data_IF_539668988818
#
_entry.id   IF_539668988818
#
_cell.length_a   1.000
_cell.length_b   1.000
_cell.length_c   1.000
_cell.angle_alpha   90.00
_cell.angle_beta   90.00
_cell.angle_gamma   90.00
#
_symmetry.space_group_name_H-M   'P 1'
#
loop_
_entity.id
_entity.type
_entity.pdbx_description
1 polymer ?
#
# COMPACT_ATOMS: atom_id res chain seq x y z
N UNK A 1 -17.34 5.35 27.74
CA UNK A 1 -18.31 6.08 27.60
C UNK A 1 -18.35 6.01 25.56
N UNK A 2 -19.11 6.06 25.17
CA UNK A 2 -20.00 6.04 23.67
C UNK A 2 -19.97 7.63 23.67
N UNK A 3 -19.01 8.66 23.90
CA UNK A 3 -18.78 10.16 23.73
C UNK A 3 -18.50 10.13 21.73
N UNK A 4 -19.80 9.76 21.49
CA UNK A 4 -20.00 9.91 20.02
C UNK A 4 -19.72 11.84 19.80
N UNK A 5 -19.54 12.12 18.60
CA UNK A 5 -19.36 13.63 18.62
C UNK A 5 -20.68 14.34 18.33
N UNK A 6 -21.15 15.23 18.69
CA UNK A 6 -22.24 15.90 18.64
C UNK A 6 -22.92 16.27 17.20
N UNK A 7 -24.19 15.40 17.31
CA UNK A 7 -24.61 15.48 15.49
C UNK A 7 -24.55 17.12 14.77
N UNK A 8 -24.62 18.28 15.97
CA UNK A 8 -24.63 19.49 15.37
C UNK A 8 -22.81 20.41 15.52
N UNK A 9 -22.14 19.46 15.51
CA UNK A 9 -20.46 19.76 15.85
C UNK A 9 -20.13 20.48 15.09
N UNK A 10 -20.33 20.23 13.83
CA UNK A 10 -20.09 21.68 12.65
C UNK A 10 -21.09 22.98 12.84
N UNK A 11 -21.56 23.58 13.90
CA UNK A 11 -22.24 24.22 13.35
C UNK A 11 -22.18 25.01 15.25
N UNK A 12 -21.22 24.40 16.17
CA UNK A 12 -21.18 25.14 17.44
C UNK A 12 -20.10 26.66 17.12
N UNK A 13 -20.73 27.44 18.23
CA UNK A 13 -19.86 28.73 17.66
C UNK A 13 -19.68 29.27 19.39
N UNK A 14 -19.16 30.46 19.69
CA UNK A 14 -18.54 30.86 20.53
C UNK A 14 -18.40 30.13 22.16
N UNK A 15 -19.30 30.23 23.01
CA UNK A 15 -19.21 29.35 24.43
C UNK A 15 -19.20 27.72 24.51
N UNK A 16 -20.81 27.83 23.88
CA UNK A 16 -20.58 26.31 23.15
C UNK A 16 -19.35 25.59 22.54
N UNK A 17 -19.31 26.46 21.59
CA UNK A 17 -17.56 25.68 21.12
C UNK A 17 -16.32 25.57 21.66
N UNK A 18 -16.25 26.72 22.51
CA UNK A 18 -15.01 26.43 23.91
C UNK A 18 -15.21 25.29 25.13
N UNK A 19 -16.67 25.09 25.19
CA UNK A 19 -17.00 24.36 26.31
C UNK A 19 -16.94 22.72 25.62
N UNK A 20 -17.29 22.66 24.02
CA UNK A 20 -17.21 21.13 23.59
C UNK A 20 -15.72 20.86 23.75
N UNK A 21 -14.89 22.03 23.12
CA UNK A 21 -13.56 21.54 22.82
C UNK A 21 -12.62 21.56 24.60
N UNK A 22 -12.80 22.17 25.81
CA UNK A 22 -12.27 21.92 27.00
C UNK A 22 -13.05 20.68 27.25
N UNK A 23 -14.08 20.08 26.73
CA UNK A 23 -14.45 18.44 27.49
C UNK A 23 -13.44 17.07 26.77
N UNK A 24 -13.48 18.02 25.42
CA UNK A 24 -12.68 17.34 24.37
C UNK A 24 -10.91 17.29 23.93
N UNK A 25 -10.59 17.86 24.21
CA UNK A 25 -8.99 18.06 24.79
C UNK A 25 -8.49 18.60 25.43
N UNK A 26 -9.49 19.47 26.67
CA UNK A 26 -8.76 20.15 27.49
C UNK A 26 -9.12 21.63 27.51
N UNK A 27 -9.13 22.23 29.32
CA UNK A 27 -8.79 23.78 29.05
C UNK A 27 -7.45 24.37 28.40
N UNK A 28 -6.61 23.98 28.33
CA UNK A 28 -5.50 24.49 27.47
C UNK A 28 -5.64 25.04 26.17
N UNK A 29 -6.41 24.10 24.99
CA UNK A 29 -6.49 23.97 23.84
C UNK A 29 -7.89 25.14 23.36
N UNK A 30 -8.50 24.93 24.49
CA UNK A 30 -9.69 26.49 24.96
C UNK A 30 -9.12 27.45 24.80
N UNK A 31 -8.34 27.98 25.65
CA UNK A 31 -7.60 28.59 26.20
C UNK A 31 -7.07 29.52 24.71
N UNK A 32 -6.15 28.62 23.86
CA UNK A 32 -5.52 29.07 22.83
C UNK A 32 -6.32 29.17 21.87
N UNK A 33 -7.49 28.66 21.97
CA UNK A 33 -8.36 29.52 20.66
C UNK A 33 -9.09 30.50 20.86
N UNK A 34 -9.33 30.33 22.09
CA UNK A 34 -10.49 31.87 22.76
C UNK A 34 -9.31 32.81 22.58
N UNK A 35 -7.76 32.79 22.77
CA UNK A 35 -7.17 34.30 22.42
C UNK A 35 -7.11 34.25 21.19
N UNK A 36 -7.27 33.52 20.12
CA UNK A 36 -6.61 33.55 18.51
C UNK A 36 -8.21 34.05 18.52
N UNK A 37 -9.18 34.27 19.33
CA UNK A 37 -10.61 34.52 18.37
C UNK A 37 -11.27 33.33 17.26
N UNK A 38 -10.56 31.96 17.65
CA UNK A 38 -11.00 31.23 16.46
C UNK A 38 -12.64 30.81 17.66
N UNK A 39 -13.42 31.33 17.39
CA UNK A 39 -14.93 30.78 17.55
C UNK A 39 -15.47 30.17 17.52
N UNK A 40 -15.40 29.20 16.41
CA UNK A 40 -16.19 28.20 15.95
C UNK A 40 -15.56 27.12 15.44
N UNK A 41 -16.09 25.91 14.92
CA UNK A 41 -15.67 24.56 14.13
C UNK A 41 -15.28 25.04 13.14
N UNK A 42 -16.24 25.76 12.07
CA UNK A 42 -16.10 26.71 10.97
C UNK A 42 -14.09 27.32 10.95
N UNK A 43 -14.28 28.44 11.78
CA UNK A 43 -13.33 29.22 12.08
C UNK A 43 -12.06 28.05 12.10
N UNK A 44 -11.85 26.90 13.01
CA UNK A 44 -10.79 26.48 13.38
C UNK A 44 -10.14 25.22 12.45
N UNK A 45 -11.36 25.11 11.40
CA UNK A 45 -11.34 23.81 10.05
C UNK A 45 -10.08 25.07 9.24
N UNK A 46 -10.37 26.62 9.11
CA UNK A 46 -10.25 27.32 8.22
C UNK A 46 -8.43 27.72 9.12
N UNK A 47 -8.12 27.50 9.67
CA UNK A 47 -6.43 27.85 10.36
C UNK A 47 -5.75 27.03 10.15
N UNK A 48 -4.88 26.73 9.31
CA UNK A 48 -4.15 25.93 8.90
C UNK A 48 -2.84 25.81 10.01
N UNK A 49 -2.56 26.50 10.78
CA UNK A 49 -1.63 26.26 12.18
C UNK A 49 -2.14 26.98 13.64
N UNK A 50 -2.77 26.58 14.08
CA UNK A 50 -3.01 26.82 15.92
C UNK A 50 -2.09 27.34 16.63
N UNK A 51 -1.00 26.84 16.56
CA UNK A 51 0.58 26.88 17.07
C UNK A 51 1.28 27.80 16.57
N UNK A 52 0.64 28.67 15.73
CA UNK A 52 1.91 29.67 15.03
C UNK A 52 1.97 30.73 16.04
N UNK A 53 1.31 31.30 16.29
CA UNK A 53 0.77 32.01 17.98
C UNK A 53 2.23 32.29 18.89
N UNK A 54 2.14 30.65 19.28
CA UNK A 54 3.52 30.53 20.10
C UNK A 54 4.92 31.20 19.47
N UNK A 55 4.76 31.69 18.56
CA UNK A 55 5.77 31.92 17.59
C UNK A 55 5.70 34.02 17.51
N UNK A 56 4.89 34.45 18.19
CA UNK A 56 4.81 35.76 18.56
C UNK A 56 5.24 36.07 19.86
N UNK A 57 6.03 37.51 19.98
CA UNK A 57 6.00 38.13 21.13
C UNK A 57 5.45 39.26 21.19
N UNK A 58 4.60 38.10 22.21
CA UNK A 58 3.92 39.28 23.23
C UNK A 58 4.12 39.06 24.56
N UNK A 59 3.89 40.58 25.30
CA UNK A 59 4.01 40.85 26.50
C UNK A 59 2.59 40.51 27.49
N UNK A 60 1.76 40.10 26.64
CA UNK A 60 0.04 40.04 27.31
C UNK A 60 -0.11 39.06 28.05
N UNK A 61 -0.55 38.86 29.61
CA UNK A 61 -0.52 38.35 30.63
C UNK A 61 -0.76 37.16 30.44
N UNK A 62 -2.14 36.83 29.68
CA UNK A 62 -2.65 35.91 29.38
C UNK A 62 -2.31 35.14 28.65
N UNK A 63 -1.49 35.75 27.20
CA UNK A 63 -0.46 34.63 26.21
C UNK A 63 0.70 34.18 27.22
N UNK A 64 0.88 34.85 28.28
CA UNK A 64 1.98 34.35 28.81
C UNK A 64 1.77 33.09 29.88
N UNK A 65 0.99 33.42 30.00
CA UNK A 65 0.19 32.12 31.20
C UNK A 65 -0.29 30.67 30.26
N UNK A 66 -0.94 31.26 29.03
CA UNK A 66 -1.13 30.03 27.97
C UNK A 66 0.17 29.30 27.80
N UNK A 67 1.42 29.71 27.24
CA UNK A 67 2.62 29.71 27.02
C UNK A 67 3.36 29.02 27.74
N UNK A 68 3.07 29.68 29.20
CA UNK A 68 3.75 28.30 30.70
C UNK A 68 2.93 27.14 30.51
N UNK A 69 1.62 27.22 30.32
CA UNK A 69 0.74 26.11 30.69
C UNK A 69 0.98 24.97 29.38
N UNK A 70 1.27 25.60 28.25
CA UNK A 70 1.06 24.96 26.60
C UNK A 70 2.12 24.70 26.47
N UNK A 71 3.62 25.32 26.39
CA UNK A 71 5.12 25.22 25.90
C UNK A 71 5.55 24.60 27.33
N UNK A 72 6.85 24.42 26.64
CA UNK A 72 8.21 24.27 27.12
C UNK A 72 9.15 25.34 26.81
N UNK A 73 9.22 26.30 27.61
CA UNK A 73 10.72 27.15 27.02
C UNK A 73 12.08 26.85 27.06
N UNK A 74 12.66 26.49 26.21
CA UNK A 74 14.41 26.16 26.06
C UNK A 74 15.31 27.72 26.18
N UNK A 75 16.52 26.97 26.54
CA UNK A 75 17.17 28.13 26.93
C UNK A 75 18.05 28.99 26.12
N UNK A 76 17.78 28.64 24.97
CA UNK A 76 17.85 29.63 23.62
C UNK A 76 16.19 30.44 23.32
N UNK A 77 15.93 30.98 24.23
CA UNK A 77 14.24 31.13 24.12
C UNK A 77 13.32 30.57 23.13
N UNK A 78 13.72 29.81 22.19
CA UNK A 78 12.51 29.44 21.60
C UNK A 78 11.72 28.12 22.64
N UNK A 79 10.55 27.82 21.46
CA UNK A 79 9.18 27.25 22.87
C UNK A 79 9.12 26.05 22.35
N UNK A 80 9.19 24.83 22.92
CA UNK A 80 8.30 23.29 22.19
C UNK A 80 7.00 23.36 23.08
N UNK A 81 5.84 23.02 21.52
CA UNK A 81 4.84 23.22 22.30
C UNK A 81 4.19 21.78 23.09
N UNK A 82 3.77 21.31 24.11
CA UNK A 82 3.84 19.81 24.64
C UNK A 82 2.86 19.11 23.89
N UNK A 83 3.99 18.32 24.62
CA UNK A 83 3.28 16.98 23.24
C UNK A 83 1.35 16.66 23.34
N UNK A 84 1.23 16.52 24.04
CA UNK A 84 -0.45 16.28 24.08
C UNK A 84 -1.25 17.39 23.81
N UNK A 85 -0.71 18.86 23.02
CA UNK A 85 -0.86 19.54 22.43
C UNK A 85 -1.13 18.95 20.79
N UNK A 86 0.25 19.41 20.10
CA UNK A 86 0.60 18.42 19.06
C UNK A 86 0.39 17.03 18.91
N UNK A 87 -1.25 16.73 18.00
CA UNK A 87 -1.69 16.01 17.70
C UNK A 87 -1.32 15.44 16.49
N UNK A 88 -0.28 14.32 16.12
CA UNK A 88 -0.18 13.78 15.14
C UNK A 88 -1.01 13.02 14.73
N UNK A 89 -1.14 13.28 13.04
CA UNK A 89 -2.33 12.00 12.25
C UNK A 89 -1.39 11.09 11.72
N UNK A 90 -2.39 10.06 11.58
CA UNK A 90 -0.65 8.97 10.86
C UNK A 90 -2.05 8.03 10.41
N UNK A 91 -1.93 7.21 9.25
CA UNK A 91 -2.53 6.11 8.85
C UNK A 91 -1.62 5.04 8.31
N UNK A 92 -1.83 3.70 9.59
CA UNK A 92 -1.87 2.54 9.08
C UNK A 92 -1.56 1.82 8.32
N UNK A 93 -1.10 0.87 7.68
CA UNK A 93 -0.58 0.07 7.17
C UNK A 93 -0.17 -1.20 6.83
N UNK A 94 -0.73 -2.33 6.60
CA UNK A 94 -0.10 -3.71 7.35
C UNK A 94 -0.16 -4.47 5.50
N UNK A 95 1.08 -4.61 5.11
CA UNK A 95 0.96 -5.74 4.20
C UNK A 95 2.82 -7.13 4.39
N UNK A 96 2.18 -7.77 3.40
CA UNK A 96 2.82 -9.38 4.04
C UNK A 96 4.13 -9.60 2.60
N UNK A 97 5.28 -9.75 2.68
CA UNK A 97 6.24 -10.38 1.70
C UNK A 97 7.04 -11.25 2.22
N UNK A 98 7.36 -12.30 0.77
CA UNK A 98 7.87 -13.58 0.78
C UNK A 98 9.27 -13.43 1.29
N UNK A 99 9.78 -14.46 1.98
CA UNK A 99 10.98 -13.94 2.43
C UNK A 99 11.77 -15.71 2.19
N UNK A 100 13.10 -15.50 2.08
CA UNK A 100 14.19 -16.85 2.06
C UNK A 100 13.69 -17.13 3.52
N UNK A 101 13.28 -18.55 3.33
CA UNK A 101 13.22 -19.46 4.58
C UNK A 101 14.06 -19.86 5.02
N UNK A 102 15.01 -18.83 5.80
CA UNK A 102 16.52 -19.16 7.03
C UNK A 102 16.19 -19.17 8.24
N UNK A 103 16.78 -19.94 8.98
CA UNK A 103 17.04 -19.48 10.37
C UNK A 103 18.53 -18.84 10.81
N UNK A 104 18.48 -17.90 11.85
CA UNK A 104 19.69 -17.52 12.33
C UNK A 104 19.66 -17.74 13.76
N UNK A 105 20.60 -18.00 14.30
CA UNK A 105 20.96 -18.02 15.57
C UNK A 105 21.41 -16.64 15.79
N UNK A 106 21.10 -15.78 17.43
CA UNK A 106 22.15 -14.39 17.59
C UNK A 106 22.58 -14.94 18.69
N UNK A 107 23.92 -15.23 19.39
CA UNK A 107 24.24 -15.55 20.31
C UNK A 107 24.52 -14.68 21.38
N UNK A 108 24.14 -13.31 21.05
CA UNK A 108 24.78 -11.82 21.96
C UNK A 108 23.28 -11.93 22.76
N UNK A 109 22.27 -12.38 22.17
CA UNK A 109 20.46 -12.53 22.86
C UNK A 109 20.41 -13.76 23.19
N UNK A 110 20.59 -14.50 22.84
CA UNK A 110 20.60 -16.17 22.96
C UNK A 110 18.89 -16.19 22.06
N UNK A 111 18.94 -15.96 21.16
CA UNK A 111 17.76 -16.09 20.32
C UNK A 111 18.05 -16.65 18.78
N UNK A 112 16.44 -17.45 18.74
CA UNK A 112 16.47 -17.39 16.98
C UNK A 112 15.71 -16.30 16.47
N UNK A 113 16.18 -16.52 15.09
CA UNK A 113 15.24 -15.51 14.18
C UNK A 113 14.56 -16.51 12.64
N UNK A 114 13.83 -15.94 12.26
CA UNK A 114 13.58 -17.00 10.85
C UNK A 114 12.33 -17.74 11.09
N UNK A 115 11.58 -18.12 12.01
CA UNK A 115 10.55 -18.79 12.97
C UNK A 115 9.49 -18.07 12.65
N UNK A 116 8.07 -18.16 12.38
CA UNK A 116 6.85 -17.54 13.07
C UNK A 116 6.66 -17.04 13.95
N UNK A 117 6.59 -15.95 14.17
CA UNK A 117 6.66 -15.36 15.66
C UNK A 117 5.31 -15.20 16.74
N UNK A 118 5.69 -15.91 17.41
CA UNK A 118 3.52 -16.54 18.36
C UNK A 118 3.32 -15.02 18.57
N UNK A 119 1.38 -15.11 18.11
CA UNK A 119 0.51 -14.16 18.49
C UNK A 119 0.17 -14.20 20.01
N UNK A 120 0.15 -13.38 20.82
CA UNK A 120 -0.22 -13.56 22.18
C UNK A 120 -1.59 -11.81 21.48
N UNK A 121 -2.39 -12.14 21.80
CA UNK A 121 -3.46 -11.24 21.16
C UNK A 121 -3.73 -10.59 19.59
N UNK A 122 -3.03 -11.05 18.83
CA UNK A 122 -2.83 -10.61 17.61
C UNK A 122 -1.51 -10.27 17.11
N UNK A 123 -0.57 -9.57 18.63
CA UNK A 123 0.57 -9.12 18.40
C UNK A 123 1.70 -10.00 18.98
N UNK A 124 2.78 -9.91 18.37
CA UNK A 124 4.00 -10.69 18.44
C UNK A 124 4.18 -10.56 19.46
N UNK A 125 4.79 -11.91 20.41
CA UNK A 125 5.05 -11.99 21.83
C UNK A 125 6.46 -11.85 21.57
N UNK A 126 7.03 -10.75 22.59
CA UNK A 126 8.44 -9.87 22.36
C UNK A 126 9.65 -11.49 22.83
N UNK A 127 10.31 -11.87 22.14
CA UNK A 127 11.74 -12.76 22.78
C UNK A 127 11.18 -13.84 23.03
N UNK A 128 9.97 -14.77 22.42
CA UNK A 128 9.26 -15.52 22.61
C UNK A 128 10.49 -16.60 22.06
N UNK A 129 11.56 -16.60 21.01
CA UNK A 129 12.66 -17.91 20.78
C UNK A 129 13.35 -17.87 21.73
N UNK A 130 13.52 -17.11 22.82
CA UNK A 130 14.90 -16.49 23.48
C UNK A 130 14.82 -17.50 24.86
N UNK A 131 15.92 -18.11 24.87
CA UNK A 131 15.98 -19.46 26.28
C UNK A 131 17.62 -19.60 26.20
N UNK A 132 18.01 -19.80 27.45
CA UNK A 132 19.42 -20.40 27.79
C UNK A 132 19.60 -21.77 27.85
N UNK A 133 18.49 -22.67 27.69
CA UNK A 133 18.27 -23.93 27.07
C UNK A 133 18.50 -24.59 25.75
N UNK A 134 20.17 -25.30 25.56
CA UNK A 134 20.31 -25.83 24.51
C UNK A 134 19.14 -27.28 24.08
N UNK A 135 18.80 -27.61 24.84
CA UNK A 135 17.27 -28.91 24.58
C UNK A 135 16.24 -28.08 24.13
N UNK A 136 15.92 -26.99 24.52
CA UNK A 136 14.92 -26.17 23.72
C UNK A 136 15.26 -25.57 22.08
N UNK A 137 16.54 -24.88 22.46
CA UNK A 137 17.00 -24.65 21.14
C UNK A 137 16.91 -25.49 20.26
N UNK A 138 17.16 -27.18 20.37
CA UNK A 138 17.39 -28.33 19.48
C UNK A 138 16.21 -28.66 19.42
N UNK A 139 14.99 -28.13 20.36
CA UNK A 139 13.79 -28.75 20.14
C UNK A 139 12.84 -27.95 18.91
N UNK A 140 13.14 -26.55 19.16
CA UNK A 140 12.25 -25.53 18.03
C UNK A 140 13.25 -25.47 16.82
N UNK A 141 14.16 -26.23 16.66
CA UNK A 141 15.09 -26.46 14.92
C UNK A 141 14.53 -27.31 14.60
N UNK A 142 13.73 -28.36 15.11
CA UNK A 142 13.42 -29.63 14.68
C UNK A 142 11.89 -29.76 14.24
N UNK A 143 11.27 -28.89 15.06
CA UNK A 143 9.60 -29.60 15.53
C UNK A 143 8.57 -27.53 14.87
N UNK A 144 9.83 -26.77 14.22
CA UNK A 144 8.46 -25.25 14.28
C UNK A 144 9.23 -25.33 12.35
N UNK A 145 8.45 -24.99 11.50
CA UNK A 145 8.53 -24.32 10.15
C UNK A 145 8.97 -23.16 10.27
N UNK A 146 9.71 -23.04 9.19
CA UNK A 146 10.48 -21.48 9.21
C UNK A 146 9.30 -20.31 8.11
N UNK A 147 9.33 -19.47 8.50
CA UNK A 147 8.69 -18.28 8.32
C UNK A 147 8.61 -18.31 6.57
N UNK A 148 8.15 -18.14 5.83
CA UNK A 148 7.75 -17.93 4.46
C UNK A 148 7.56 -16.82 4.15
N UNK A 149 6.86 -15.48 5.32
CA UNK A 149 6.42 -14.59 4.99
C UNK A 149 6.77 -13.58 6.39
N UNK A 150 7.06 -12.45 5.89
CA UNK A 150 7.61 -10.86 6.65
C UNK A 150 6.07 -10.02 6.72
N UNK A 151 5.07 -10.35 7.90
CA UNK A 151 4.37 -8.86 8.16
C UNK A 151 4.91 -7.46 8.41
N UNK A 152 4.80 -6.87 7.91
CA UNK A 152 5.08 -5.09 7.62
C UNK A 152 3.88 -4.28 8.25
N UNK A 153 4.43 -3.62 9.47
CA UNK A 153 3.49 -2.62 9.56
C UNK A 153 4.16 -0.91 10.07
N UNK A 154 3.57 -0.58 8.66
CA UNK A 154 4.03 0.92 8.51
C UNK A 154 3.40 2.24 8.80
N UNK A 155 3.59 3.15 9.36
CA UNK A 155 2.88 4.46 9.80
C UNK A 155 3.26 5.39 8.52
N UNK A 156 2.49 5.95 8.00
CA UNK A 156 2.44 7.55 7.30
C UNK A 156 2.16 8.56 8.15
N UNK A 157 2.81 9.22 8.28
CA UNK A 157 2.00 10.61 9.01
C UNK A 157 1.35 11.35 7.98
N UNK A 158 0.01 11.58 7.79
CA UNK A 158 -0.67 12.44 7.53
C UNK A 158 -0.17 13.88 7.15
N UNK A 159 -0.12 14.78 6.25
CA UNK A 159 0.26 15.85 6.00
C UNK A 159 -0.80 16.75 6.95
N UNK A 160 -0.38 17.70 7.86
CA UNK A 160 -0.64 19.18 7.64
C UNK A 160 -0.56 19.98 6.52
N UNK A 161 -1.35 21.07 6.12
CA UNK A 161 -1.69 21.66 5.00
C UNK A 161 -0.06 22.59 4.34
N UNK A 162 0.66 22.82 5.23
CA UNK A 162 1.80 23.36 5.13
C UNK A 162 3.12 23.32 5.07
N UNK A 163 3.36 22.16 4.53
CA UNK A 163 4.78 22.00 4.33
C UNK A 163 5.13 21.01 3.03
N UNK A 164 5.59 20.92 2.00
CA UNK A 164 6.05 21.16 1.07
C UNK A 164 6.63 19.34 0.72
N UNK A 165 6.54 18.60 1.89
CA UNK A 165 7.46 17.13 1.85
C UNK A 165 6.18 16.62 3.24
N UNK A 166 6.08 15.35 2.03
CA UNK A 166 5.56 14.01 3.06
C UNK A 166 6.37 13.66 4.06
N UNK A 167 6.23 13.33 5.17
CA UNK A 167 7.41 12.84 5.86
C UNK A 167 7.60 11.20 5.55
N UNK A 168 8.66 10.82 5.37
CA UNK A 168 8.80 9.19 5.04
C UNK A 168 8.08 8.26 5.99
N UNK A 169 7.17 7.25 5.69
CA UNK A 169 6.48 6.47 6.15
C UNK A 169 7.94 5.84 7.58
N UNK A 170 7.02 5.19 8.79
CA UNK A 170 7.84 4.94 9.67
C UNK A 170 7.50 3.30 10.00
N UNK A 171 9.09 2.46 9.79
CA UNK A 171 8.42 1.02 10.12
C UNK A 171 7.91 0.91 11.69
N UNK A 172 6.81 0.31 11.51
CA UNK A 172 6.18 0.14 13.56
C UNK A 172 6.70 -1.15 13.57
N UNK A 173 6.40 -2.23 13.27
CA UNK A 173 7.44 -3.66 13.09
C UNK A 173 7.23 -4.40 12.06
N UNK A 174 8.35 -5.38 12.06
CA UNK A 174 8.13 -6.52 11.30
C UNK A 174 8.56 -7.60 11.91
N UNK A 175 7.73 -8.93 11.52
CA UNK A 175 8.04 -10.22 12.12
C UNK A 175 7.59 -11.58 11.15
N UNK A 176 8.48 -12.24 11.36
CA UNK A 176 7.92 -13.49 10.86
C UNK A 176 6.24 -14.22 10.94
N UNK A 177 5.86 -14.66 9.82
CA UNK A 177 4.36 -15.34 9.86
C UNK A 177 4.06 -16.71 8.98
N UNK A 178 3.56 -17.07 9.40
CA UNK A 178 3.10 -18.59 8.26
C UNK A 178 1.41 -18.56 7.93
N UNK A 179 1.26 -17.55 7.64
CA UNK A 179 0.03 -17.16 7.13
C UNK A 179 -1.28 -17.51 8.43
N UNK A 180 -1.41 -18.04 9.35
CA UNK A 180 -2.14 -18.84 10.16
C UNK A 180 -2.90 -17.50 10.98
N UNK A 181 -2.95 -16.45 10.53
CA UNK A 181 -3.43 -15.30 11.78
C UNK A 181 -5.30 -14.59 10.91
N UNK A 182 -6.02 -15.08 12.28
CA UNK A 182 -7.01 -14.73 11.88
C UNK A 182 -7.66 -13.48 11.72
N UNK A 183 -8.42 -13.13 11.44
CA UNK A 183 -9.45 -11.84 10.98
C UNK A 183 -9.61 -11.69 13.02
N UNK A 184 -9.97 -11.97 13.75
CA UNK A 184 -9.76 -11.78 15.10
C UNK A 184 -7.99 -11.43 15.72
N UNK A 185 -7.27 -11.58 15.59
CA UNK A 185 -5.55 -11.33 15.40
C UNK A 185 -5.28 -9.92 14.61
N UNK A 186 -6.02 -10.08 13.25
CA UNK A 186 -5.86 -8.56 12.92
C UNK A 186 -6.58 -7.33 13.49
N UNK A 187 -7.50 -7.77 13.84
CA UNK A 187 -8.45 -6.74 14.84
C UNK A 187 -8.08 -6.59 15.95
N UNK A 188 -7.39 -7.46 16.90
CA UNK A 188 -6.68 -7.27 18.41
C UNK A 188 -5.15 -6.38 18.11
N UNK A 189 -4.63 -6.50 17.00
CA UNK A 189 -3.76 -6.07 16.60
C UNK A 189 -3.50 -4.72 16.50
N UNK A 190 -4.62 -3.84 15.48
CA UNK A 190 -5.02 -2.67 15.38
C UNK A 190 -5.24 -2.21 16.58
N UNK A 191 -6.51 -2.82 17.00
CA UNK A 191 -6.86 -1.98 18.39
C UNK A 191 -5.40 -1.88 19.47
N UNK A 192 -4.43 -2.90 19.47
CA UNK A 192 -2.93 -2.52 20.29
C UNK A 192 -2.19 -1.08 19.55
N UNK A 193 -2.16 -1.27 18.17
CA UNK A 193 -1.31 -0.71 18.11
C UNK A 193 -2.21 0.84 17.92
N UNK A 194 -3.28 0.63 17.87
CA UNK A 194 -4.37 2.38 18.23
C UNK A 194 -4.06 2.93 19.46
N UNK A 195 -4.40 2.13 20.57
CA UNK A 195 -4.26 2.29 21.75
C UNK A 195 -2.68 3.16 21.78
N UNK A 196 -1.62 1.83 21.36
CA UNK A 196 -0.07 2.65 21.58
C UNK A 196 0.50 3.94 20.80
N UNK A 197 -0.55 4.23 19.79
CA UNK A 197 -0.48 5.09 18.97
C UNK A 197 -0.80 6.31 20.01
N UNK A 198 -2.11 6.07 20.55
CA UNK A 198 -2.72 6.93 21.55
C UNK A 198 -2.11 7.34 22.79
N UNK A 199 -1.11 6.62 23.31
CA UNK A 199 -0.49 6.85 24.55
C UNK A 199 0.54 7.85 24.26
N UNK A 200 0.53 7.79 22.90
CA UNK A 200 1.96 8.77 22.73
C UNK A 200 1.25 10.44 21.81
N UNK A 201 0.01 10.49 21.86
CA UNK A 201 -0.41 11.68 21.19
C UNK A 201 -0.19 11.42 19.99
N UNK A 202 -0.35 10.22 19.29
CA UNK A 202 -0.09 9.38 17.73
C UNK A 202 -1.67 9.24 17.57
N UNK A 203 -2.44 10.18 16.69
CA UNK A 203 -4.33 9.20 16.14
C UNK A 203 -3.63 8.60 15.28
N UNK A 204 -3.90 7.52 14.86
CA UNK A 204 -4.02 6.31 13.69
C UNK A 204 -6.01 7.41 13.40
N UNK A 205 -5.54 7.09 11.79
CA UNK A 205 -7.15 7.85 11.31
C UNK A 205 -7.35 6.73 10.53
N UNK A 206 -7.02 5.84 10.48
CA UNK A 206 -7.30 4.39 9.71
C UNK A 206 -6.53 3.40 9.37
N UNK A 207 -6.47 2.50 8.88
CA UNK A 207 -5.70 1.27 8.42
C UNK A 207 -5.97 0.92 7.11
N UNK A 208 -4.82 0.81 5.86
CA UNK A 208 -5.11 0.74 4.80
C UNK A 208 -4.64 -0.54 4.01
N UNK A 209 -5.42 -1.21 3.34
CA UNK A 209 -4.87 -2.25 2.40
C UNK A 209 -4.66 -1.84 0.88
N UNK A 210 -3.59 -1.96 0.38
CA UNK A 210 -3.11 -1.40 -0.91
C UNK A 210 -4.27 -1.32 -2.23
N UNK A 211 -4.98 -0.09 -2.27
CA UNK A 211 -5.76 0.25 -3.53
C UNK A 211 -5.47 -0.33 -4.96
N UNK A 212 -4.26 -0.15 -5.12
CA UNK A 212 -3.56 -0.89 -6.31
C UNK A 212 -3.84 -3.01 -6.49
N UNK A 213 -4.47 -3.53 -5.29
CA UNK A 213 -4.94 -4.66 -5.38
C UNK A 213 -6.25 -4.78 -5.49
N UNK A 214 -6.76 -3.85 -4.97
CA UNK A 214 -8.47 -3.89 -5.13
C UNK A 214 -8.39 -3.52 -6.97
N UNK A 215 -7.82 -2.63 -7.56
CA UNK A 215 -7.93 -2.20 -9.01
C UNK A 215 -7.47 -3.73 -9.73
N UNK A 216 -6.36 -4.17 -9.59
CA UNK A 216 -5.97 -5.26 -10.18
C UNK A 216 -6.82 -6.27 -10.19
N UNK A 217 -7.13 -6.98 -8.46
CA UNK A 217 -8.55 -7.92 -8.50
C UNK A 217 -9.60 -7.50 -9.44
N UNK A 218 -10.00 -6.00 -9.64
CA UNK A 218 -11.08 -5.95 -10.78
C UNK A 218 -10.84 -5.97 -12.03
N UNK A 219 -9.42 -5.52 -12.93
CA UNK A 219 -9.00 -6.01 -14.13
C UNK A 219 -8.93 -7.68 -14.19
N UNK A 220 -8.51 -8.47 -13.03
CA UNK A 220 -8.30 -9.72 -13.11
C UNK A 220 -9.97 -10.74 -13.22
N UNK A 221 -10.88 -10.32 -12.77
CA UNK A 221 -12.26 -10.31 -13.06
C UNK A 221 -12.88 -10.72 -14.29
N UNK A 222 -12.31 -9.45 -15.04
CA UNK A 222 -12.92 -9.32 -16.33
C UNK A 222 -11.86 -10.29 -17.38
N UNK A 223 -10.34 -11.08 -17.14
CA UNK A 223 -10.06 -11.95 -17.68
C UNK A 223 -10.50 -13.54 -17.32
N UNK A 224 -11.48 -13.71 -15.97
CA UNK A 224 -11.66 -14.99 -15.46
C UNK A 224 -13.44 -15.61 -16.54
N UNK A 225 -13.03 -16.50 -16.50
CA UNK A 225 -13.81 -17.52 -17.50
C UNK A 225 -14.86 -17.84 -16.21
N UNK A 226 -14.66 -17.50 -14.85
CA UNK A 226 -15.41 -18.86 -13.41
C UNK A 226 -17.06 -17.74 -14.08
N UNK A 227 -17.31 -16.74 -14.61
CA UNK A 227 -18.68 -15.83 -14.27
C UNK A 227 -19.42 -15.03 -15.60
N UNK A 228 -20.08 -15.12 -16.44
CA UNK A 228 -20.15 -14.24 -17.00
C UNK A 228 -20.13 -12.54 -16.08
N UNK A 229 -19.89 -11.41 -16.73
CA UNK A 229 -20.38 -10.24 -15.95
C UNK A 229 -21.19 -9.26 -16.90
N UNK A 230 -22.06 -8.43 -16.33
CA UNK A 230 -22.67 -7.51 -16.20
C UNK A 230 -23.15 -6.50 -16.15
N UNK A 231 -23.22 -4.77 -16.54
CA UNK A 231 -23.83 -3.92 -15.84
C UNK A 231 -25.33 -3.93 -15.62
N UNK A 232 -25.93 -4.19 -15.09
CA UNK A 232 -27.78 -4.51 -15.15
C UNK A 232 -28.08 -5.54 -17.00
N UNK A 233 -28.62 -4.95 -18.15
CA UNK A 233 -28.56 -5.53 -19.30
C UNK A 233 -27.31 -5.66 -20.27
N UNK A 234 -26.16 -5.07 -19.67
CA UNK A 234 -25.07 -4.69 -20.76
C UNK A 234 -23.92 -5.91 -20.19
N UNK A 235 -23.89 -6.65 -21.25
CA UNK A 235 -22.68 -7.37 -20.59
C UNK A 235 -21.62 -6.65 -21.03
N UNK A 236 -20.63 -7.46 -20.34
CA UNK A 236 -19.18 -7.04 -20.22
C UNK A 236 -18.09 -8.08 -20.47
N UNK A 237 -17.24 -8.04 -21.78
CA UNK A 237 -16.62 -9.41 -22.08
C UNK A 237 -14.92 -8.66 -22.26
N UNK A 238 -13.94 -9.75 -21.81
CA UNK A 238 -12.89 -9.62 -22.37
C UNK A 238 -12.41 -9.32 -24.03
N UNK A 239 -12.98 -10.56 -24.72
CA UNK A 239 -13.26 -10.76 -26.12
C UNK A 239 -13.15 -9.24 -26.77
N UNK A 240 -13.93 -8.30 -26.39
CA UNK A 240 -14.42 -7.00 -26.82
C UNK A 240 -12.84 -6.35 -27.40
N UNK A 241 -11.49 -6.75 -25.71
CA UNK A 241 -10.38 -6.55 -25.94
C UNK A 241 -9.43 -7.14 -26.84
N UNK A 242 -9.64 -8.35 -27.13
CA UNK A 242 -8.94 -9.45 -28.13
C UNK A 242 -9.45 -9.02 -29.29
N UNK A 243 -10.89 -8.81 -29.53
CA UNK A 243 -11.04 -8.12 -30.98
C UNK A 243 -10.41 -6.74 -31.44
N UNK A 244 -10.55 -5.88 -30.40
CA UNK A 244 -9.22 -4.43 -30.59
C UNK A 244 -7.97 -4.92 -31.06
N UNK A 245 -7.70 -5.46 -30.23
CA UNK A 245 -6.02 -5.99 -30.29
C UNK A 245 -5.57 -6.52 -31.81
N UNK A 246 -6.63 -7.47 -32.18
CA UNK A 246 -6.29 -8.08 -33.17
C UNK A 246 -7.50 -8.09 -35.14
N UNK A 247 -7.85 -7.18 -34.55
CA UNK A 247 -8.26 -5.99 -36.02
C UNK A 247 -7.71 -5.09 -35.97
N UNK A 248 -7.37 -5.22 -38.14
CA UNK A 248 -6.38 -4.36 -38.76
C UNK A 248 -7.01 -2.97 -38.80
N UNK A 249 -8.17 -2.95 -38.50
CA UNK A 249 -9.23 -1.65 -38.40
C UNK A 249 -8.50 -0.68 -37.20
N UNK A 250 -7.61 -1.00 -35.89
CA UNK A 250 -6.88 -0.44 -35.08
C UNK A 250 -5.59 -0.60 -34.96
N UNK A 251 -4.83 0.57 -34.94
CA UNK A 251 -3.47 0.12 -34.60
C UNK A 251 -2.92 0.07 -33.32
N UNK A 252 -1.78 -0.45 -33.20
CA UNK A 252 -1.44 -0.45 -31.70
C UNK A 252 -1.07 1.02 -31.01
N UNK A 253 -1.14 1.81 -31.72
CA UNK A 253 -1.11 3.17 -31.58
C UNK A 253 -2.28 4.12 -30.73
N UNK A 254 -3.24 3.54 -31.90
CA UNK A 254 -4.93 3.95 -31.69
C UNK A 254 -5.43 3.65 -30.02
N UNK A 255 -5.49 1.90 -29.77
CA UNK A 255 -5.29 1.88 -28.55
C UNK A 255 -4.81 1.44 -26.91
N UNK A 256 -2.90 1.59 -27.58
CA UNK A 256 -1.82 1.09 -26.41
C UNK A 256 -1.93 0.08 -25.74
N UNK A 257 -2.61 -1.02 -26.58
CA UNK A 257 -2.94 -2.18 -25.81
C UNK A 257 -1.47 -3.20 -26.45
N UNK A 258 -1.04 -4.52 -25.81
CA UNK A 258 -1.15 -5.82 -26.07
C UNK A 258 -1.34 -6.62 -25.19
N UNK A 259 -1.38 -8.00 -26.27
CA UNK A 259 -1.96 -9.04 -25.49
C UNK A 259 -1.55 -9.23 -24.02
N UNK A 260 -0.13 -9.23 -23.51
CA UNK A 260 0.06 -9.30 -22.47
C UNK A 260 -0.55 -8.37 -21.65
N UNK A 261 -1.16 -7.16 -21.59
CA UNK A 261 -2.39 -6.31 -20.85
C UNK A 261 -3.17 -6.95 -20.48
N UNK A 262 -3.53 -7.85 -21.23
CA UNK A 262 -4.73 -8.71 -21.12
C UNK A 262 -4.95 -10.52 -20.30
N UNK A 263 -3.12 -10.86 -20.47
CA UNK A 263 -3.22 -11.94 -20.08
C UNK A 263 -3.68 -12.20 -18.43
N UNK A 264 -4.30 -13.31 -18.29
CA UNK A 264 -4.71 -13.44 -17.03
C UNK A 264 -3.86 -14.33 -16.21
N UNK A 265 -2.73 -14.43 -16.80
CA UNK A 265 -1.41 -15.85 -15.80
C UNK A 265 -0.51 -13.98 -15.05
N UNK A 266 -0.69 -12.58 -15.74
CA UNK A 266 0.06 -11.35 -15.20
C UNK A 266 -1.24 -11.05 -14.24
N UNK A 267 -1.15 -11.39 -13.16
CA UNK A 267 -2.40 -11.01 -11.95
C UNK A 267 -2.03 -9.92 -10.88
N UNK A 268 -0.66 -9.10 -11.43
CA UNK A 268 -0.20 -8.02 -10.54
C UNK A 268 0.17 -6.66 -11.17
N UNK A 269 -0.05 -6.81 -12.61
CA UNK A 269 0.13 -5.30 -13.52
C UNK A 269 -0.94 -4.72 -13.39
N UNK A 270 -0.39 -3.91 -12.33
CA UNK A 270 -1.07 -2.53 -12.44
C UNK A 270 -1.16 -1.55 -13.54
N UNK A 271 -0.35 -1.58 -14.26
CA UNK A 271 -0.07 -0.67 -15.54
C UNK A 271 -0.51 -1.25 -16.40
N UNK A 272 -1.24 -2.51 -16.88
CA UNK A 272 -2.78 -2.80 -17.40
C UNK A 272 -3.94 -2.02 -17.17
N UNK A 273 -4.08 -1.25 -16.25
CA UNK A 273 -4.97 -0.99 -15.32
C UNK A 273 -5.43 0.09 -16.15
N UNK A 274 -4.19 1.10 -16.10
CA UNK A 274 -3.98 2.46 -16.12
C UNK A 274 -4.31 2.47 -17.76
N UNK A 275 -3.54 1.57 -19.26
CA UNK A 275 -3.88 1.53 -20.19
C UNK A 275 -5.65 1.51 -20.43
N UNK A 276 -5.79 0.10 -19.52
CA UNK A 276 -7.27 -0.16 -19.88
C UNK A 276 -8.45 1.10 -19.38
N UNK A 277 -7.85 1.86 -18.56
CA UNK A 277 -8.24 3.49 -18.75
C UNK A 277 -8.36 4.48 -19.39
N UNK A 278 -7.44 4.40 -20.64
CA UNK A 278 -7.21 5.39 -21.05
C UNK A 278 -8.89 5.86 -22.13
N UNK A 279 -8.18 7.13 -22.43
CA UNK A 279 -9.48 7.75 -23.43
C UNK A 279 -9.80 7.23 -24.82
N UNK A 280 -8.60 6.62 -25.47
CA UNK A 280 -8.77 6.47 -26.62
C UNK A 280 -9.19 5.00 -26.73
N UNK A 281 -8.91 4.29 -25.46
CA UNK A 281 -9.82 2.85 -25.91
C UNK A 281 -10.90 3.13 -25.64
N UNK A 282 -11.44 4.24 -24.45
CA UNK A 282 -12.86 4.60 -24.29
C UNK A 282 -13.82 5.29 -25.48
N UNK A 283 -12.93 6.13 -26.65
CA UNK A 283 -13.30 6.57 -27.77
C UNK A 283 -13.49 5.39 -28.59
N UNK A 284 -12.97 4.17 -29.11
CA UNK A 284 -13.26 2.85 -29.56
C UNK A 284 -14.37 2.04 -28.66
N UNK A 285 -14.22 1.96 -27.77
CA UNK A 285 -15.15 0.78 -27.16
C UNK A 285 -16.65 1.47 -27.07
N UNK A 286 -16.74 2.83 -27.32
CA UNK A 286 -18.14 3.87 -27.85
C UNK A 286 -18.42 3.82 -29.01
N UNK A 287 -17.66 3.24 -29.66
CA UNK A 287 -18.27 3.47 -31.15
C UNK A 287 -19.18 2.32 -31.92
N UNK A 288 -19.31 1.02 -30.93
CA UNK A 288 -20.16 0.38 -31.35
C UNK A 288 -21.24 0.09 -29.94
N UNK A 289 -22.35 -0.81 -29.94
CA UNK A 289 -23.20 -0.81 -28.94
C UNK A 289 -23.10 -2.01 -28.28
N UNK A 290 -22.76 -3.62 -28.64
CA UNK A 290 -22.26 -4.30 -27.66
C UNK A 290 -21.01 -3.89 -26.82
N UNK A 291 -20.03 -3.57 -27.36
CA UNK A 291 -18.78 -3.19 -26.00
C UNK A 291 -19.29 -2.03 -24.79
N UNK A 292 -20.76 -1.77 -24.83
CA UNK A 292 -20.94 -0.71 -23.94
C UNK A 292 -21.11 -1.01 -22.40
N UNK A 293 -21.01 -2.34 -22.17
CA UNK A 293 -21.22 -2.46 -21.01
C UNK A 293 -19.72 -2.27 -20.25
N UNK A 294 -18.74 -3.41 -21.49
CA UNK A 294 -17.25 -3.32 -21.02
C UNK A 294 -16.76 -1.41 -20.98
N UNK A 295 -17.11 -0.74 -21.85
CA UNK A 295 -16.75 0.69 -21.42
C UNK A 295 -17.46 1.68 -20.02
N UNK A 296 -18.32 1.12 -19.76
CA UNK A 296 -19.13 1.57 -18.20
C UNK A 296 -18.10 0.66 -17.39
N UNK A 297 -17.68 -0.20 -17.56
CA UNK A 297 -16.70 -1.46 -16.30
C UNK A 297 -15.66 -0.55 -15.98
N UNK A 298 -14.72 -0.35 -17.72
CA UNK A 298 -13.48 0.59 -17.43
C UNK A 298 -13.84 2.15 -16.89
N UNK A 299 -14.92 2.60 -17.37
CA UNK A 299 -15.21 4.33 -16.84
C UNK A 299 -15.20 3.79 -14.86
N UNK A 300 -16.03 3.03 -14.67
CA UNK A 300 -15.96 2.22 -13.17
C UNK A 300 -14.31 2.97 -12.31
N UNK A 301 -13.93 1.47 -13.06
CA UNK A 301 -12.43 1.28 -12.53
C UNK A 301 -11.76 2.37 -12.71
N UNK A 302 -11.81 3.82 -13.43
CA UNK A 302 -10.66 4.78 -13.54
C UNK A 302 -11.57 5.74 -12.61
N UNK A 303 -12.79 5.84 -12.52
CA UNK A 303 -12.64 6.38 -11.33
C UNK A 303 -12.47 5.95 -10.21
N UNK A 304 -12.39 4.53 -9.72
CA UNK A 304 -11.32 3.95 -8.24
C UNK A 304 -9.68 4.38 -8.82
N UNK A 305 -9.19 4.51 -9.71
CA UNK A 305 -8.09 4.97 -9.83
C UNK A 305 -7.54 6.33 -9.48
N UNK A 306 -8.57 7.32 -10.02
CA UNK A 306 -8.74 8.56 -9.62
C UNK A 306 -8.37 8.98 -7.78
N UNK A 307 -10.18 8.05 -7.90
CA UNK A 307 -10.23 8.79 -6.25
C UNK A 307 -9.10 7.82 -5.24
N UNK A 308 -8.43 6.79 -5.75
CA UNK A 308 -7.31 5.95 -4.42
C UNK A 308 -5.71 6.43 -5.01
N UNK A 309 -5.89 6.34 -5.74
CA UNK A 309 -4.09 6.45 -6.54
C UNK A 309 -3.59 7.47 -6.92
N UNK A 310 -4.53 8.74 -7.49
CA UNK A 310 -4.06 9.63 -8.23
C UNK A 310 -3.77 11.11 -7.26
N UNK A 311 -2.54 11.11 -6.46
CA UNK A 311 -2.18 11.93 -5.28
C UNK A 311 -3.03 13.40 -5.59
N UNK A 312 -3.11 13.50 -7.11
CA UNK A 312 -3.66 15.24 -7.33
C UNK A 312 -5.16 15.64 -7.16
N UNK A 313 -6.02 14.39 -6.77
CA UNK A 313 -7.08 15.07 -6.76
C UNK A 313 -8.38 15.46 -5.54
N UNK A 314 -7.88 17.15 -5.48
CA UNK A 314 -8.30 17.78 -4.53
C UNK A 314 -9.73 17.43 -4.67
N UNK A 315 -10.24 17.48 -3.12
CA UNK A 315 -11.20 17.73 -2.43
C UNK A 315 -12.36 18.76 -3.72
N UNK A 316 -11.74 19.92 -4.17
CA UNK A 316 -12.28 20.87 -4.89
C UNK A 316 -12.05 20.44 -6.34
N UNK A 317 -11.31 19.76 -6.79
CA UNK A 317 -11.53 18.75 -8.07
C UNK A 317 -12.93 17.98 -8.09
N UNK A 318 -13.52 17.38 -7.19
CA UNK A 318 -14.16 16.78 -7.08
C UNK A 318 -15.67 17.18 -8.04
N UNK A 319 -15.88 17.54 -9.12
CA UNK A 319 -16.65 17.55 -9.80
C UNK A 319 -17.77 15.80 -9.95
N UNK A 320 -16.80 15.07 -9.61
CA UNK A 320 -17.62 13.51 -8.96
C UNK A 320 -18.11 13.82 -7.98
N UNK A 321 -18.10 14.41 -6.65
CA UNK A 321 -18.91 14.66 -5.46
C UNK A 321 -20.32 15.43 -5.87
N UNK A 322 -19.78 16.64 -6.56
CA UNK A 322 -20.93 17.41 -7.34
C UNK A 322 -21.66 16.51 -8.25
N UNK A 323 -21.04 15.48 -8.84
CA UNK A 323 -21.93 14.23 -9.83
C UNK A 323 -22.65 13.52 -9.29
N UNK A 324 -22.47 12.89 -7.89
CA UNK A 324 -23.13 12.07 -7.12
C UNK A 324 -24.35 13.03 -6.02
N UNK A 325 -24.09 14.13 -5.98
CA UNK A 325 -25.02 14.80 -5.51
C UNK A 325 -25.80 15.09 -6.78
N UNK A 326 -25.49 15.69 -8.04
CA UNK A 326 -26.50 15.81 -9.29
C UNK A 326 -27.16 14.31 -9.24
N UNK A 327 -27.15 12.97 -9.14
CA UNK A 327 -27.61 11.97 -9.24
C UNK A 327 -28.20 11.65 -7.91
N UNK A 328 -28.78 11.95 -6.79
CA UNK A 328 -29.13 11.80 -5.73
C UNK A 328 -28.62 10.88 -4.60
N UNK A 329 -27.28 10.81 -4.57
CA UNK A 329 -26.57 9.75 -3.82
C UNK A 329 -25.83 10.80 -2.66
N UNK A 330 -26.64 11.38 -2.02
CA UNK A 330 -26.46 12.72 -1.43
C UNK A 330 -25.32 12.96 -0.46
N UNK A 331 -25.40 11.57 0.49
CA UNK A 331 -23.91 11.32 1.66
C UNK A 331 -23.23 10.07 1.22
N UNK A 332 -21.71 10.36 2.17
CA UNK A 332 -21.36 9.15 2.27
C UNK A 332 -21.99 7.91 3.21
N UNK A 333 -22.98 8.52 4.04
CA UNK A 333 -23.67 7.25 4.56
C UNK A 333 -24.81 7.03 4.12
N UNK A 334 -25.63 7.15 3.24
CA UNK A 334 -26.21 6.79 2.50
C UNK A 334 -25.80 5.91 1.34
N UNK A 335 -24.26 6.11 1.11
CA UNK A 335 -23.90 4.62 -0.29
C UNK A 335 -23.66 3.94 0.91
N UNK A 336 -23.12 4.56 2.30
CA UNK A 336 -22.70 2.91 3.04
C UNK A 336 -23.88 2.12 3.27
N UNK A 337 -25.31 2.54 3.89
CA UNK A 337 -26.16 2.59 3.98
C UNK A 337 -26.72 1.37 2.83
N UNK A 338 -26.74 2.39 1.76
CA UNK A 338 -27.08 1.41 0.24
C UNK A 338 -26.15 0.21 0.15
N UNK A 339 -24.81 0.28 0.14
CA UNK A 339 -24.31 -0.85 0.13
C UNK A 339 -24.26 -2.00 1.19
N UNK A 340 -24.52 -1.76 2.43
CA UNK A 340 -24.83 -2.68 4.04
C UNK A 340 -26.38 -3.15 3.18
N UNK A 341 -27.31 -2.34 2.82
CA UNK A 341 -28.53 -3.33 2.76
C UNK A 341 -28.16 -4.04 1.44
N UNK A 342 -27.62 -3.93 0.30
CA UNK A 342 -27.51 -4.80 -0.70
C UNK A 342 -26.62 -5.71 -0.36
N UNK A 343 -25.40 -5.59 0.07
CA UNK A 343 -24.96 -6.98 0.98
C UNK A 343 -25.70 -7.44 2.30
N UNK A 344 -26.53 -7.28 2.89
CA UNK A 344 -27.76 -8.11 3.91
C UNK A 344 -28.40 -8.55 2.58
N UNK A 345 -28.93 -7.76 1.28
CA UNK A 345 -30.29 -8.58 0.78
C UNK A 345 -29.49 -9.51 0.19
N UNK A 346 -28.54 -9.93 -0.69
CA UNK A 346 -27.65 -10.66 -1.22
C UNK A 346 -27.75 -11.93 -0.47
N UNK A 347 -26.73 -11.69 0.76
CA UNK A 347 -26.66 -12.42 2.17
C UNK A 347 -27.30 -13.08 2.33
N UNK A 348 -28.77 -12.82 2.18
CA UNK A 348 -30.25 -13.40 2.72
C UNK A 348 -30.99 -14.42 1.18
N UNK A 349 -30.17 -13.34 0.19
CA UNK A 349 -30.70 -14.41 -1.13
C UNK A 349 -29.67 -15.31 -1.52
N UNK A 350 -29.02 -15.59 -1.10
CA UNK A 350 -27.93 -16.58 -0.97
C UNK A 350 -27.41 -17.30 0.73
N UNK A 351 -28.20 -18.18 0.67
CA UNK A 351 -28.04 -18.96 2.18
C UNK A 351 -26.66 -19.57 1.63
N UNK A 352 -25.45 -19.62 1.65
CA UNK A 352 -24.17 -19.79 2.02
C UNK A 352 -23.83 -20.72 3.13
N UNK A 353 -24.41 -20.70 4.05
CA UNK A 353 -25.18 -21.54 5.08
C UNK A 353 -25.43 -22.99 4.35
N UNK A 354 -25.42 -23.46 3.45
CA UNK A 354 -25.91 -24.47 2.66
C UNK A 354 -25.66 -24.72 1.38
N UNK A 355 -24.58 -24.50 1.07
CA UNK A 355 -23.63 -24.50 0.20
C UNK A 355 -22.14 -25.26 0.23
N UNK A 356 -21.87 -24.63 1.45
CA UNK A 356 -19.70 -25.08 2.00
C UNK A 356 -20.38 -26.48 2.09
N UNK A 357 -21.03 -27.57 1.04
CA UNK A 357 -20.20 -28.74 0.92
C UNK A 357 -19.80 -29.00 -0.73
N UNK A 358 -18.36 -29.11 -0.60
CA UNK A 358 -17.98 -28.78 -2.03
C UNK A 358 -17.59 -28.06 -3.17
N UNK A 359 -17.38 -26.81 -2.35
CA UNK A 359 -16.79 -25.97 -2.85
C UNK A 359 -15.30 -26.82 -2.33
N UNK A 360 -14.49 -27.23 -3.46
CA UNK A 360 -12.74 -27.70 -3.38
C UNK A 360 -12.12 -26.63 -2.73
N UNK A 361 -11.11 -27.02 -1.38
CA UNK A 361 -10.51 -25.98 -1.99
C UNK A 361 -9.17 -25.58 -2.34
N UNK A 362 -9.53 -24.31 -3.13
CA UNK A 362 -9.02 -23.59 -4.13
C UNK A 362 -7.99 -23.14 -3.17
N UNK A 363 -6.76 -24.25 -2.73
CA UNK A 363 -5.50 -23.99 -2.49
C UNK A 363 -4.72 -23.33 -3.66
N UNK A 364 -5.05 -21.74 -3.21
CA UNK A 364 -3.84 -21.43 -4.16
C UNK A 364 -3.12 -21.19 -4.10
N UNK A 365 -2.20 -22.32 -5.15
CA UNK A 365 -0.96 -22.60 -5.29
C UNK A 365 -0.14 -21.27 -5.59
N UNK A 366 0.61 -20.84 -4.57
CA UNK A 366 1.42 -20.22 -5.20
C UNK A 366 2.29 -20.92 -5.86
N UNK A 367 2.62 -20.46 -7.23
CA UNK A 367 3.72 -20.95 -8.17
C UNK A 367 4.65 -20.87 -7.77
N UNK A 368 5.80 -21.43 -6.46
CA UNK A 368 6.75 -21.88 -6.29
C UNK A 368 7.50 -21.89 -7.45
N UNK A 369 8.18 -20.95 -8.56
CA UNK A 369 9.20 -21.10 -9.51
C UNK A 369 10.16 -21.97 -8.93
N UNK A 370 9.84 -23.38 -9.39
CA UNK A 370 11.47 -24.27 -9.00
C UNK A 370 12.04 -23.86 -10.35
N UNK A 371 12.67 -23.07 -10.62
CA UNK A 371 13.71 -23.43 -11.37
C UNK A 371 15.43 -24.42 -10.55
N UNK A 372 14.78 -25.59 -10.93
CA UNK A 372 15.19 -26.74 -11.15
C UNK A 372 16.61 -26.52 -11.95
N UNK A 373 17.71 -26.18 -11.44
CA UNK A 373 18.96 -25.95 -12.44
C UNK A 373 19.45 -27.61 -12.83
N UNK A 374 19.00 -28.15 -14.25
CA UNK A 374 19.26 -29.65 -14.56
C UNK A 374 20.84 -29.77 -14.84
N UNK A 375 21.76 -30.23 -14.14
CA UNK A 375 22.91 -30.30 -14.08
C UNK A 375 23.01 -31.65 -14.81
N UNK A 376 22.94 -31.84 -16.07
CA UNK A 376 22.60 -33.21 -17.10
C UNK A 376 24.53 -33.15 -17.73
N UNK A 377 25.14 -33.88 -17.33
CA UNK A 377 26.64 -34.61 -17.37
C UNK A 377 26.68 -35.51 -18.00
N UNK A 378 25.95 -35.80 -19.58
CA UNK A 378 26.87 -37.33 -19.77
C UNK A 378 27.46 -37.26 -20.95
N UNK A 379 28.61 -37.55 -21.38
CA UNK A 379 29.60 -37.78 -22.64
C UNK A 379 28.33 -38.87 -23.65
N UNK A 380 28.26 -39.43 -24.70
CA UNK A 380 29.33 -40.01 -25.68
C UNK A 380 29.07 -39.77 -27.41
N UNK A 381 29.87 -39.74 -27.57
CA UNK A 381 30.65 -40.48 -29.36
C UNK A 381 29.73 -40.79 -30.63
N UNK A 382 29.74 -40.05 -31.71
CA UNK A 382 30.21 -40.73 -32.80
C UNK A 382 28.88 -40.84 -33.47
N UNK A 383 28.64 -40.79 -34.74
CA UNK A 383 29.40 -40.76 -36.07
C UNK A 383 29.51 -39.57 -37.28
N UNK A 384 31.09 -39.35 -38.01
CA UNK A 384 30.82 -39.54 -39.48
C UNK A 384 29.14 -40.00 -40.16
N UNK A 385 29.18 -39.16 -41.59
CA UNK A 385 29.71 -39.15 -42.67
C UNK A 385 28.78 -38.67 -43.51
N UNK A 386 29.11 -37.61 -44.51
CA UNK A 386 30.34 -36.99 -45.14
C UNK A 386 29.58 -35.91 -46.08
N UNK A 387 30.81 -35.11 -47.02
CA UNK A 387 30.60 -34.25 -48.22
C UNK A 387 30.25 -33.03 -48.31
N UNK A 388 30.90 -32.32 -48.64
CA UNK A 388 30.47 -31.35 -50.28
C UNK A 388 29.12 -30.56 -50.63
N UNK A 389 29.98 -29.31 -51.24
CA UNK A 389 30.78 -28.40 -51.90
C UNK A 389 31.00 -27.38 -52.12
N UNK A 390 31.94 -26.77 -52.04
CA UNK A 390 32.06 -25.11 -53.06
C UNK A 390 31.56 -23.95 -52.54
N UNK A 391 32.05 -22.68 -53.28
CA UNK A 391 33.42 -22.73 -53.39
C UNK A 391 33.83 -20.94 -53.64
N UNK A 392 34.90 -20.60 -53.14
CA UNK A 392 35.99 -19.68 -53.79
C UNK A 392 35.22 -17.95 -53.14
N UNK A 393 36.92 -17.66 -52.40
CA UNK A 393 38.12 -17.14 -52.81
C UNK A 393 37.93 -15.86 -53.18
N UNK A 394 38.00 -15.13 -52.32
CA UNK A 394 39.66 -14.22 -52.47
C UNK A 394 39.91 -13.13 -51.78
N UNK A 395 40.75 -13.43 -50.00
CA UNK A 395 41.97 -12.86 -50.50
C UNK A 395 42.61 -12.10 -50.81
N UNK A 396 43.33 -11.07 -50.13
CA UNK A 396 44.52 -10.32 -50.48
C UNK A 396 45.42 -10.15 -48.91
N UNK A 397 46.77 -10.08 -49.05
CA UNK A 397 47.42 -10.19 -47.95
C UNK A 397 48.25 -8.40 -47.51
N UNK A 398 49.19 -8.01 -46.78
CA UNK A 398 49.91 -8.56 -46.31
C UNK A 398 50.54 -8.00 -45.01
N UNK A 399 51.02 -8.51 -43.68
CA UNK A 399 51.82 -7.92 -43.00
C UNK A 399 52.59 -6.48 -42.74
N UNK A 400 52.82 -6.46 -42.25
CA UNK A 400 53.85 -6.12 -40.99
C UNK A 400 54.04 -6.09 -39.48
N UNK A 401 54.67 -6.88 -38.58
CA UNK A 401 55.39 -6.49 -37.29
C UNK A 401 55.58 -5.45 -36.05
N UNK A 402 55.29 -6.04 -35.09
CA UNK A 402 56.13 -5.50 -34.00
C UNK A 402 55.71 -4.79 -32.63
N UNK A 403 55.54 -5.41 -31.99
CA UNK A 403 55.62 -5.18 -30.02
C UNK A 403 55.25 -3.80 -29.40
N UNK A 404 54.35 -3.72 -28.64
CA UNK A 404 54.80 -3.32 -27.34
C UNK A 404 53.62 -4.10 -26.32
N UNK A 405 53.69 -3.74 -24.98
CA UNK A 405 53.01 -3.67 -24.07
C UNK A 405 51.71 -3.75 -23.95
N UNK A 406 51.25 -4.68 -22.58
CA UNK A 406 50.13 -4.37 -21.57
C UNK A 406 49.70 -2.63 -21.97
N UNK A 407 48.35 -3.12 -22.01
CA UNK A 407 47.23 -2.47 -21.10
C UNK A 407 45.97 -2.81 -20.84
N UNK A 408 45.19 -3.08 -20.30
CA UNK A 408 43.88 -3.15 -20.22
C UNK A 408 42.69 -3.28 -21.31
N UNK A 409 41.74 -3.66 -22.26
CA UNK A 409 40.30 -3.69 -21.85
C UNK A 409 39.58 -4.72 -22.02
N UNK A 410 38.91 -5.34 -21.33
CA UNK A 410 37.60 -5.81 -22.05
C UNK A 410 36.09 -5.44 -21.37
N UNK A 411 35.52 -4.66 -21.70
CA UNK A 411 34.26 -4.03 -22.24
C UNK A 411 33.28 -4.04 -20.83
N UNK A 412 33.11 -3.09 -20.44
CA UNK A 412 32.37 -2.64 -19.25
C UNK A 412 30.59 -2.81 -19.57
N UNK A 413 29.86 -4.24 -19.12
CA UNK A 413 28.41 -4.24 -19.27
C UNK A 413 28.30 -2.39 -18.96
N UNK A 414 27.26 -2.01 -19.90
CA UNK A 414 26.49 -0.47 -19.27
C UNK A 414 26.02 -0.99 -18.21
N UNK A 415 25.98 0.01 -17.63
CA UNK A 415 25.13 0.46 -16.25
C UNK A 415 23.70 0.31 -16.39
N UNK A 416 23.03 -0.39 -15.76
CA UNK A 416 21.52 -0.47 -15.67
C UNK A 416 20.99 0.64 -14.55
N UNK A 417 20.70 2.10 -15.18
CA UNK A 417 20.62 3.20 -14.61
C UNK A 417 18.65 2.49 -13.91
N UNK A 418 18.97 1.69 -12.91
CA UNK A 418 17.15 1.53 -12.10
C UNK A 418 17.27 2.45 -10.96
N UNK A 419 16.16 2.36 -10.48
CA UNK A 419 16.26 4.12 -9.22
C UNK A 419 16.84 3.30 -8.03
N UNK A 420 17.82 4.10 -8.03
CA UNK A 420 18.85 4.76 -6.94
C UNK A 420 17.87 5.00 -5.70
N UNK A 421 17.50 3.87 -5.01
CA UNK A 421 17.20 3.82 -3.38
C UNK A 421 18.20 4.29 -3.23
N UNK A 422 18.15 5.64 -1.91
CA UNK A 422 19.55 6.67 -1.48
C UNK A 422 19.78 5.07 0.00
N UNK A 423 20.89 4.53 -0.70
CA UNK A 423 22.02 3.69 0.44
C UNK A 423 22.65 4.58 1.43
N UNK A 424 22.38 5.57 1.66
CA UNK A 424 23.13 6.72 2.26
C UNK A 424 22.22 7.36 3.26
N UNK A 425 20.80 6.87 3.61
CA UNK A 425 20.37 7.24 5.04
C UNK A 425 20.76 5.56 5.66
N UNK A 426 21.72 6.34 6.71
CA UNK A 426 22.09 5.57 7.60
C UNK A 426 20.89 5.15 8.52
N UNK A 427 20.50 3.79 8.58
CA UNK A 427 18.98 3.92 9.36
C UNK A 427 19.72 4.05 10.91
N UNK A 428 19.08 4.89 11.46
CA UNK A 428 19.21 4.54 13.23
C UNK A 428 17.91 3.88 13.92
N UNK A 429 18.55 2.60 13.22
CA UNK A 429 17.55 1.21 13.48
C UNK A 429 18.33 0.03 14.13
N UNK A 430 18.73 0.55 15.69
CA UNK A 430 19.80 -0.39 16.04
C UNK A 430 18.97 -1.55 16.66
N UNK A 431 17.71 -1.84 16.38
CA UNK A 431 16.79 -2.60 16.45
C UNK A 431 16.18 -3.86 15.45
N UNK A 432 16.37 -3.84 14.23
CA UNK A 432 15.84 -4.06 13.31
C UNK A 432 16.97 -5.49 12.37
N UNK A 433 16.21 -6.76 12.83
CA UNK A 433 16.88 -7.60 12.40
C UNK A 433 17.16 -8.55 10.98
N UNK A 434 16.43 -7.76 9.91
CA UNK A 434 16.00 -8.34 8.38
C UNK A 434 16.57 -7.43 7.73
N UNK A 435 17.69 -8.36 7.05
CA UNK A 435 18.35 -7.39 5.63
C UNK A 435 17.60 -7.47 4.16
N UNK A 436 16.71 -6.51 4.19
CA UNK A 436 16.24 -6.10 2.75
C UNK A 436 16.92 -6.28 2.09
N UNK A 437 16.67 -7.14 0.70
CA UNK A 437 17.69 -7.31 -0.30
C UNK A 437 17.49 -5.83 -1.43
#
# INVERSE_FOLDING_TARGET
>A
MDDGLPENVFSLKNDDFYEFIQVLVGQQMADILKFQSITSTQSLIRNPNIFAIFNMNSSESSFLMIRERSCFQLDNGAFIVKIGLNVQYVFDSEDCTGIVKRIKYDSTTNTFTGFPSLLGRGVPVKSYYQTDSFDALKLWLNSIDKASLLNVHMIQPVQSTDNSSIPSPYLLSAYGIDNTATANDILQRWWYIFNQSLQRNIRTIGFSTGPTHLITKWRNRLSSATAELCLGNQPISINHLHDIIENDTYSKLDHSLTKSDINPKDRQNFSSCLKLTSNDLFNILNATVDTRGTLLYFQVLKMIIVAYIEKTTTIVESEYIELIGKKHVLELKTLSEYLFRQLNFNSQKHNYSSQISNIDDEVFESDDDNDEDGDDTTNDFNMNEDNDDSSINNDYTDEDEQNNTQDLINTTKKDFSGVKVADKVEPHIEHTYFKVK
#
